data_IF_248449144894
#
_entry.id   IF_248449144894
#
_cell.length_a   1.000
_cell.length_b   1.000
_cell.length_c   1.000
_cell.angle_alpha   90.00
_cell.angle_beta   90.00
_cell.angle_gamma   90.00
#
_symmetry.space_group_name_H-M   'P 1'
#
loop_
_entity.id
_entity.type
_entity.pdbx_description
1 polymer ?
#
# COMPACT_ATOMS: atom_id res chain seq x y z
N UNK A 1 2.45 2.91 -6.66
CA UNK A 1 0.76 2.94 -6.27
C UNK A 1 0.78 1.33 -6.36
N UNK A 2 0.00 0.35 -5.77
CA UNK A 2 -0.22 -0.83 -4.98
C UNK A 2 -1.25 -1.50 -5.68
N UNK A 3 -1.01 -2.81 -5.93
CA UNK A 3 -2.04 -3.68 -6.96
C UNK A 3 -1.93 -4.96 -5.68
N UNK A 4 -3.45 -4.90 -4.87
CA UNK A 4 -3.66 -5.87 -4.25
C UNK A 4 -5.36 -6.37 -5.09
N UNK A 5 -5.43 -7.50 -5.44
CA UNK A 5 -6.56 -8.16 -5.99
C UNK A 5 -6.41 -9.78 -4.98
N UNK A 6 -7.76 -9.53 -4.88
CA UNK A 6 -8.07 -11.02 -3.96
C UNK A 6 -9.61 -10.78 -3.93
N UNK A 7 -10.02 -12.57 -4.08
CA UNK A 7 -11.48 -12.55 -4.05
C UNK A 7 -12.38 -12.32 -2.82
N UNK A 8 -11.28 -11.97 -1.72
CA UNK A 8 -11.77 -12.18 -0.39
C UNK A 8 -11.57 -13.35 0.36
N UNK A 9 -12.31 -13.70 1.55
CA UNK A 9 -12.55 -14.98 2.08
C UNK A 9 -13.94 -15.21 2.32
N UNK A 10 -14.00 -16.40 1.75
CA UNK A 10 -15.77 -17.12 1.69
C UNK A 10 -16.49 -16.23 2.82
N UNK A 11 -15.91 -16.35 4.45
CA UNK A 11 -16.59 -16.23 5.30
C UNK A 11 -17.17 -14.27 5.30
N UNK A 12 -15.55 -13.32 4.82
CA UNK A 12 -16.25 -12.12 4.47
C UNK A 12 -17.34 -11.77 3.42
N UNK A 13 -17.23 -12.51 2.44
CA UNK A 13 -18.29 -12.32 1.22
C UNK A 13 -19.41 -12.68 1.92
N UNK A 14 -20.10 -13.77 2.82
CA UNK A 14 -21.22 -13.85 3.54
C UNK A 14 -21.71 -13.08 4.36
N UNK A 15 -21.09 -12.01 4.85
CA UNK A 15 -21.17 -10.69 5.66
C UNK A 15 -21.20 -9.64 4.54
N UNK A 16 -21.15 -9.51 3.68
CA UNK A 16 -20.52 -8.17 2.80
C UNK A 16 -21.93 -7.96 2.56
N UNK A 17 -21.74 -6.18 3.09
CA UNK A 17 -22.80 -5.09 2.74
C UNK A 17 -22.39 -4.41 1.24
N UNK A 18 -22.72 -4.13 0.32
CA UNK A 18 -22.43 -3.66 -0.63
C UNK A 18 -21.06 -3.83 -1.13
N UNK A 19 -21.48 -4.89 -2.10
CA UNK A 19 -19.99 -5.52 -2.55
C UNK A 19 -19.73 -4.52 -3.96
N UNK A 20 -17.85 -4.18 -3.33
CA UNK A 20 -17.55 -3.62 -4.20
C UNK A 20 -16.74 -4.66 -5.61
N UNK A 21 -16.14 -4.08 -7.06
CA UNK A 21 -16.00 -5.09 -7.64
C UNK A 21 -14.42 -5.27 -7.53
N UNK A 22 -14.61 -6.67 -8.00
CA UNK A 22 -13.09 -7.57 -7.34
C UNK A 22 -11.81 -6.68 -7.84
N UNK A 23 -12.10 -6.21 -9.12
CA UNK A 23 -10.79 -5.77 -9.75
C UNK A 23 -10.94 -4.11 -9.41
N UNK A 24 -11.06 -3.11 -8.62
CA UNK A 24 -10.61 -1.79 -8.73
C UNK A 24 -8.85 -1.72 -8.95
N UNK A 25 -9.00 -0.68 -9.78
CA UNK A 25 -7.76 -0.40 -10.18
C UNK A 25 -7.44 0.51 -9.15
N UNK A 26 -6.63 0.19 -8.00
CA UNK A 26 -5.83 1.01 -6.75
C UNK A 26 -4.88 2.11 -7.98
N UNK A 27 -4.96 2.94 -8.04
CA UNK A 27 -4.83 3.98 -9.07
C UNK A 27 -4.94 5.28 -7.92
N UNK A 28 -3.98 5.27 -7.27
CA UNK A 28 -4.06 6.61 -6.07
C UNK A 28 -2.62 7.73 -6.49
N UNK A 29 -3.67 8.56 -7.19
CA UNK A 29 -2.62 9.85 -7.91
C UNK A 29 -2.12 10.38 -6.39
N UNK A 30 -2.51 9.98 -5.56
CA UNK A 30 -3.06 10.95 -3.81
C UNK A 30 -1.66 10.33 -3.06
N UNK A 31 -0.95 8.81 -3.59
CA UNK A 31 0.41 8.23 -3.23
C UNK A 31 1.70 9.07 -3.73
N UNK A 32 1.38 10.15 -4.36
CA UNK A 32 2.37 10.93 -4.89
C UNK A 32 2.97 11.79 -3.53
N UNK A 33 3.94 11.18 -2.79
CA UNK A 33 4.39 11.97 -1.57
C UNK A 33 4.96 13.06 -2.05
N UNK A 34 5.59 13.08 -3.20
CA UNK A 34 6.24 14.96 -3.58
C UNK A 34 5.27 16.00 -3.68
N UNK A 35 4.01 15.20 -4.58
CA UNK A 35 2.82 16.36 -5.20
C UNK A 35 2.03 16.95 -3.87
N UNK A 36 1.49 15.06 -3.04
CA UNK A 36 0.78 15.35 -2.14
C UNK A 36 1.48 15.70 -0.52
N UNK A 37 2.38 16.38 -0.57
CA UNK A 37 3.63 16.62 1.01
C UNK A 37 2.31 17.47 2.12
N UNK A 38 2.28 18.50 1.13
CA UNK A 38 1.29 19.82 2.10
C UNK A 38 0.22 19.09 2.91
N UNK A 39 -0.28 18.21 2.07
CA UNK A 39 -1.85 17.11 2.77
C UNK A 39 -1.63 16.78 3.82
N UNK A 40 -0.59 16.04 3.48
CA UNK A 40 0.16 14.81 4.10
C UNK A 40 0.78 15.72 5.75
N UNK A 41 1.56 16.53 5.46
CA UNK A 41 1.94 17.23 6.52
C UNK A 41 1.01 17.86 7.18
N UNK A 42 -0.10 18.37 6.72
CA UNK A 42 -1.38 18.92 7.43
C UNK A 42 -1.70 17.69 8.43
N UNK A 43 -2.49 16.66 7.63
CA UNK A 43 -2.80 15.97 8.60
C UNK A 43 -2.08 15.30 9.57
N UNK A 44 -0.82 14.42 9.24
CA UNK A 44 0.29 14.56 10.48
C UNK A 44 -0.20 15.11 11.54
N UNK A 45 0.43 16.81 11.39
CA UNK A 45 0.71 17.91 11.61
C UNK A 45 1.95 18.27 12.10
N UNK A 46 2.08 19.54 11.73
CA UNK A 46 3.73 19.98 11.30
C UNK A 46 4.41 19.75 12.60
N UNK A 47 3.75 20.04 14.04
CA UNK A 47 4.12 20.36 15.35
C UNK A 47 4.71 18.20 15.77
N UNK A 48 3.75 17.76 15.28
CA UNK A 48 3.82 16.05 15.51
C UNK A 48 5.40 15.75 14.66
N UNK A 49 5.44 16.37 13.62
CA UNK A 49 6.24 15.89 12.75
C UNK A 49 7.47 16.52 13.18
N UNK A 50 7.10 17.82 13.64
CA UNK A 50 8.59 18.24 14.46
C UNK A 50 9.36 17.33 15.84
N UNK A 51 8.33 17.21 16.54
CA UNK A 51 8.92 16.57 17.76
C UNK A 51 8.85 15.17 17.63
N UNK A 52 8.42 13.84 16.38
CA UNK A 52 9.25 12.79 16.40
C UNK A 52 10.11 12.57 15.19
N UNK A 53 10.63 14.21 14.48
CA UNK A 53 11.67 13.64 13.87
C UNK A 53 12.86 14.32 14.49
N UNK A 54 12.54 15.46 15.31
CA UNK A 54 13.82 16.38 16.04
C UNK A 54 14.38 17.15 14.89
N UNK A 55 14.06 17.38 13.78
CA UNK A 55 14.61 18.20 12.12
C UNK A 55 13.61 19.80 12.16
N UNK A 56 14.28 20.64 11.66
CA UNK A 56 13.46 21.86 10.84
C UNK A 56 12.90 21.45 10.18
N UNK A 57 11.53 21.08 10.06
CA UNK A 57 10.19 20.75 9.21
C UNK A 57 10.04 21.49 8.52
N UNK A 58 10.18 23.18 8.36
CA UNK A 58 10.05 24.56 7.71
C UNK A 58 11.09 23.99 6.18
N UNK A 59 12.68 24.45 7.14
CA UNK A 59 13.94 24.13 5.89
C UNK A 59 13.85 22.82 4.87
N UNK A 60 13.02 22.06 5.62
CA UNK A 60 12.79 21.14 4.83
C UNK A 60 11.49 20.72 3.51
N UNK A 61 10.52 21.55 3.96
CA UNK A 61 9.42 22.04 2.88
C UNK A 61 10.11 22.70 2.25
N UNK A 62 10.52 23.74 2.54
CA UNK A 62 10.90 24.81 1.63
C UNK A 62 11.82 24.53 0.33
N UNK A 63 12.57 23.59 1.19
CA UNK A 63 13.32 23.21 0.11
C UNK A 63 13.32 22.03 -0.47
N UNK A 64 12.19 21.28 -0.47
CA UNK A 64 11.76 19.97 -0.57
C UNK A 64 12.26 19.57 -2.45
N UNK A 65 13.29 18.47 -2.12
CA UNK A 65 13.76 18.53 -3.26
C UNK A 65 12.98 16.52 -4.17
N UNK A 66 12.75 16.61 -5.46
CA UNK A 66 11.87 15.41 -6.18
C UNK A 66 12.43 14.04 -5.38
N UNK A 67 13.96 14.03 -5.31
CA UNK A 67 14.59 13.04 -4.77
C UNK A 67 15.20 13.34 -3.31
N UNK A 68 14.86 12.94 -2.41
CA UNK A 68 15.54 12.77 -0.91
C UNK A 68 16.96 12.82 -0.97
N UNK A 69 18.22 13.64 -0.48
CA UNK A 69 19.81 13.22 -0.79
C UNK A 69 19.98 13.36 0.56
N UNK A 70 19.41 14.70 1.68
CA UNK A 70 19.84 14.32 2.98
C UNK A 70 19.40 13.05 3.65
N UNK A 71 19.83 13.05 5.27
CA UNK A 71 19.33 12.36 6.10
C UNK A 71 18.10 13.26 6.43
N UNK A 72 18.02 14.46 6.71
CA UNK A 72 16.84 15.07 7.40
C UNK A 72 15.62 14.19 6.13
N UNK A 73 15.60 14.69 5.30
CA UNK A 73 14.99 14.65 3.91
C UNK A 73 14.72 13.08 4.10
N UNK A 74 15.38 12.10 3.66
CA UNK A 74 14.78 10.71 3.73
C UNK A 74 14.05 10.40 4.80
N UNK A 75 14.60 10.86 5.88
CA UNK A 75 13.23 10.46 7.34
C UNK A 75 12.16 11.62 7.20
N UNK A 76 12.14 12.62 6.49
CA UNK A 76 10.96 13.04 6.63
C UNK A 76 10.07 12.10 5.68
N UNK A 77 10.55 12.23 4.43
CA UNK A 77 10.09 11.59 3.22
C UNK A 77 9.42 9.95 3.43
N UNK A 78 10.25 9.57 4.61
CA UNK A 78 9.92 7.96 4.92
C UNK A 78 8.41 8.44 5.68
N UNK A 79 8.30 9.24 6.75
CA UNK A 79 7.74 9.11 7.77
C UNK A 79 6.14 9.69 6.92
N UNK A 80 6.44 10.50 6.11
CA UNK A 80 5.22 10.65 4.85
C UNK A 80 4.84 9.53 4.26
N UNK A 81 5.46 8.93 3.73
CA UNK A 81 5.31 7.76 3.21
C UNK A 81 4.25 6.49 3.82
N UNK A 82 5.12 6.63 5.17
CA UNK A 82 4.49 5.81 6.19
C UNK A 82 3.39 6.00 6.35
N UNK A 83 2.52 7.31 6.53
CA UNK A 83 1.34 7.87 6.77
C UNK A 83 0.31 7.95 5.12
N UNK A 84 1.08 7.82 3.72
CA UNK A 84 0.51 7.80 3.20
C UNK A 84 0.17 6.43 2.48
N UNK A 85 0.71 5.43 2.79
CA UNK A 85 0.72 4.12 2.45
C UNK A 85 -0.82 3.74 3.12
N UNK A 86 -0.62 3.91 5.03
CA UNK A 86 -1.17 3.82 5.74
C UNK A 86 -3.03 3.76 5.43
N UNK A 87 -3.04 5.96 5.23
CA UNK A 87 -4.12 6.04 4.60
C UNK A 87 -5.22 5.59 3.17
N UNK A 88 -3.83 5.47 2.39
CA UNK A 88 -4.01 4.51 1.17
C UNK A 88 -4.76 3.18 1.44
N UNK A 89 -3.98 1.86 2.24
CA UNK A 89 -4.79 1.20 2.87
C UNK A 89 -6.17 1.76 3.71
N UNK A 90 -6.03 2.25 4.74
CA UNK A 90 -7.52 2.43 4.83
C UNK A 90 -8.62 2.79 3.67
N UNK A 91 -8.48 3.56 3.30
CA UNK A 91 -9.06 3.89 1.93
C UNK A 91 -9.91 2.81 1.25
N UNK A 92 -8.92 1.63 1.13
CA UNK A 92 -9.39 0.64 0.35
C UNK A 92 -9.87 -0.46 0.72
N UNK A 93 -9.46 -0.71 1.84
CA UNK A 93 -9.69 -2.01 2.74
C UNK A 93 -11.00 -1.53 3.52
N UNK A 94 -12.09 -2.41 3.17
CA UNK A 94 -13.44 -2.53 4.27
C UNK A 94 -13.02 -2.76 5.97
N UNK A 95 -14.10 -2.76 6.16
CA UNK A 95 -13.58 -2.77 8.17
C UNK A 95 -14.95 -3.68 8.66
N UNK A 96 -14.95 -4.25 9.57
CA UNK A 96 -15.97 -5.00 10.18
C UNK A 96 -16.50 -4.03 11.37
N UNK A 97 -17.79 -3.57 11.40
CA UNK A 97 -19.30 -3.48 11.79
C UNK A 97 -19.67 -4.22 13.05
N UNK A 98 -20.06 -3.87 14.17
CA UNK A 98 -20.82 -4.78 15.33
C UNK A 98 -22.30 -4.00 14.79
N UNK A 99 -23.11 -4.41 14.35
CA UNK A 99 -24.43 -3.34 14.44
C UNK A 99 -25.09 -4.27 15.64
N UNK A 100 -25.96 -3.38 16.87
CA UNK A 100 -26.49 -3.86 17.46
C UNK A 100 -28.37 -3.90 17.23
N UNK A 101 -28.89 -5.02 16.73
CA UNK A 101 -30.12 -4.72 17.08
C UNK A 101 -31.29 -5.64 18.21
N UNK A 102 -32.39 -5.81 17.61
CA UNK A 102 -33.43 -6.77 18.67
C UNK A 102 -32.98 -7.80 19.28
N UNK A 103 -32.40 -8.33 17.95
CA UNK A 103 -31.91 -9.94 18.08
C UNK A 103 -30.39 -10.00 18.85
N UNK A 104 -29.73 -9.30 19.03
CA UNK A 104 -28.30 -9.39 19.84
C UNK A 104 -27.59 -8.24 18.61
N UNK A 105 -25.91 -8.79 18.93
CA UNK A 105 -25.35 -8.29 18.31
C UNK A 105 -24.55 -8.74 17.09
N UNK A 106 -25.01 -8.57 16.26
CA UNK A 106 -24.50 -8.72 14.39
C UNK A 106 -23.23 -8.53 14.03
N UNK A 107 -22.29 -9.14 13.50
CA UNK A 107 -21.22 -8.96 12.08
C UNK A 107 -21.57 -8.04 11.10
N UNK A 108 -21.21 -7.38 10.79
CA UNK A 108 -21.55 -7.33 9.35
C UNK A 108 -19.93 -6.51 8.64
N UNK A 109 -19.63 -6.74 7.34
CA UNK A 109 -18.26 -6.32 6.62
C UNK A 109 -18.81 -5.11 5.46
N UNK A 110 -18.04 -4.02 5.43
CA UNK A 110 -17.96 -2.89 4.45
C UNK A 110 -17.04 -2.30 3.98
N UNK A 111 -17.18 -2.55 2.71
CA UNK A 111 -15.81 -2.28 1.47
C UNK A 111 -14.88 -3.67 1.07
N UNK A 112 -13.70 -4.13 0.89
CA UNK A 112 -12.80 -4.31 0.09
C UNK A 112 -12.25 -5.76 1.18
N UNK A 113 -12.52 -7.06 0.84
CA UNK A 113 -11.81 -7.77 1.90
C UNK A 113 -10.37 -8.14 1.36
N UNK A 114 -9.15 -7.49 1.90
CA UNK A 114 -8.26 -7.77 1.26
C UNK A 114 -7.14 -8.50 2.54
N UNK A 115 -7.85 -9.60 3.54
CA UNK A 115 -7.20 -10.37 4.31
C UNK A 115 -6.75 -11.53 3.64
N UNK A 116 -7.04 -11.93 2.00
CA UNK A 116 -6.50 -13.28 1.55
C UNK A 116 -5.49 -12.72 0.21
N UNK A 117 -5.29 -11.51 0.43
CA UNK A 117 -3.98 -11.14 -0.38
C UNK A 117 -2.53 -11.90 0.09
N UNK A 118 -1.96 -12.26 -0.94
CA UNK A 118 -0.83 -13.24 -0.87
C UNK A 118 0.79 -11.92 -1.15
N UNK A 119 0.23 -11.33 -2.22
CA UNK A 119 1.74 -10.47 -2.46
C UNK A 119 0.98 -9.38 -2.49
N UNK A 120 2.08 -8.61 -1.93
CA UNK A 120 1.95 -6.66 -1.82
C UNK A 120 3.08 -6.25 -2.74
N UNK A 121 2.76 -5.65 -3.85
CA UNK A 121 3.89 -5.00 -4.82
C UNK A 121 3.86 -3.59 -4.37
N UNK A 122 5.16 -3.35 -3.72
CA UNK A 122 5.45 -1.49 -3.95
C UNK A 122 6.41 -1.28 -4.86
N UNK A 123 5.56 -0.57 -5.43
CA UNK A 123 6.08 0.21 -7.03
C UNK A 123 6.00 1.96 -6.95
N UNK A 124 6.42 2.78 -7.03
CA UNK A 124 6.55 4.09 -6.65
C UNK A 124 8.36 4.91 -6.54
N UNK A 125 8.19 6.16 -6.80
CA UNK A 125 9.72 7.08 -6.55
C UNK A 125 10.16 6.91 -5.08
N UNK A 126 8.88 6.50 -4.24
CA UNK A 126 9.33 6.19 -2.75
C UNK A 126 9.95 5.16 -2.36
N UNK A 127 8.80 4.28 -3.05
CA UNK A 127 8.80 3.09 -2.23
C UNK A 127 10.15 1.99 -2.93
N UNK A 128 10.10 2.54 -4.19
CA UNK A 128 11.68 1.76 -5.04
C UNK A 128 12.81 2.45 -4.59
N UNK A 129 13.21 3.41 -4.39
CA UNK A 129 14.04 3.95 -3.72
C UNK A 129 15.10 4.60 -2.46
N UNK A 130 13.57 4.57 -1.24
CA UNK A 130 13.98 4.31 0.31
C UNK A 130 14.49 3.50 0.89
N UNK A 131 15.52 3.84 1.58
CA UNK A 131 16.26 2.51 2.22
C UNK A 131 14.73 1.62 3.25
N UNK A 132 13.94 2.47 4.10
CA UNK A 132 13.19 2.12 4.65
C UNK A 132 11.84 1.06 4.34
N UNK A 133 11.59 0.93 2.28
CA UNK A 133 10.70 0.81 1.90
C UNK A 133 9.92 -0.43 2.60
N UNK A 134 11.00 -1.67 2.89
CA UNK A 134 10.16 -3.04 2.75
C UNK A 134 9.61 -2.53 4.53
N UNK A 135 10.62 -1.69 5.29
CA UNK A 135 9.57 -1.53 6.33
C UNK A 135 8.70 -0.67 7.07
N UNK A 136 8.42 0.16 5.87
CA UNK A 136 7.59 0.80 5.52
C UNK A 136 6.16 0.29 4.97
N UNK A 137 5.96 -0.80 4.70
CA UNK A 137 5.20 -1.96 4.34
C UNK A 137 4.80 -3.08 5.33
N UNK A 138 5.49 -3.31 5.70
CA UNK A 138 5.55 -4.24 7.22
C UNK A 138 4.58 -3.35 8.23
N UNK A 139 4.99 -2.69 8.65
CA UNK A 139 4.47 -1.50 9.72
C UNK A 139 3.34 -1.31 9.26
N UNK A 140 2.67 -1.06 7.84
CA UNK A 140 1.19 -1.04 7.16
C UNK A 140 0.85 -2.49 8.05
N UNK A 141 1.15 -3.51 7.50
CA UNK A 141 0.82 -4.78 7.59
C UNK A 141 0.18 -4.75 9.70
N UNK A 142 0.98 -4.87 10.10
CA UNK A 142 0.81 -4.81 11.65
C UNK A 142 0.20 -2.95 12.21
N UNK A 143 -0.67 -2.63 11.02
CA UNK A 143 -1.39 -1.37 11.65
C UNK A 143 -2.55 -2.01 12.10
N UNK A 144 -3.29 -2.87 12.23
CA UNK A 144 -4.35 -3.83 12.19
C UNK A 144 -4.53 -4.70 13.79
N UNK A 145 -4.37 -3.88 14.39
CA UNK A 145 -3.99 -4.06 16.36
C UNK A 145 -5.21 -4.87 16.57
N UNK A 146 -6.67 -4.36 16.14
CA UNK A 146 -8.06 -4.51 16.44
C UNK A 146 -8.99 -6.01 15.53
N UNK A 147 -8.04 -6.26 14.45
CA UNK A 147 -8.60 -7.37 13.99
C UNK A 147 -10.24 -6.44 13.16
N UNK A 148 -10.39 -5.29 13.23
CA UNK A 148 -11.47 -4.95 12.75
C UNK A 148 -11.21 -4.41 11.35
N UNK A 149 -10.11 -4.07 10.90
CA UNK A 149 -9.89 -3.61 9.57
C UNK A 149 -9.72 -4.91 8.58
N UNK A 150 -10.20 -5.05 7.53
CA UNK A 150 -9.88 -6.02 6.56
C UNK A 150 -8.56 -5.66 5.62
N UNK A 151 -7.07 -5.43 6.52
CA UNK A 151 -6.16 -5.50 6.04
C UNK A 151 -5.79 -6.72 5.75
N UNK A 152 -4.27 -6.92 4.59
CA UNK A 152 -4.16 -8.05 4.44
C UNK A 152 -3.30 -9.15 5.94
N UNK A 153 -3.32 -9.71 5.48
CA UNK A 153 -2.21 -10.82 7.12
C UNK A 153 -0.98 -10.34 7.02
N UNK A 154 0.11 -10.48 8.21
CA UNK A 154 1.26 -9.83 8.48
C UNK A 154 2.00 -11.07 7.69
N UNK A 155 1.37 -12.33 6.87
CA UNK A 155 2.15 -13.48 6.26
C UNK A 155 2.24 -12.68 5.21
N UNK A 156 1.75 -11.87 4.79
CA UNK A 156 1.54 -11.09 3.61
C UNK A 156 3.19 -11.11 2.64
N UNK A 157 3.14 -11.56 1.40
CA UNK A 157 5.03 -11.31 1.00
C UNK A 157 4.51 -10.00 0.28
N UNK A 158 5.93 -9.33 0.78
CA UNK A 158 6.18 -8.03 0.17
C UNK A 158 7.08 -7.71 -1.03
N UNK A 159 6.73 -7.53 -2.36
CA UNK A 159 7.53 -7.69 -3.22
C UNK A 159 8.16 -6.05 -3.82
N UNK A 160 9.13 -5.51 -4.17
CA UNK A 160 9.51 -4.04 -4.43
C UNK A 160 10.06 -3.94 -5.74
N UNK A 161 8.97 -3.48 -6.62
CA UNK A 161 9.44 -2.88 -8.41
C UNK A 161 11.24 -2.60 -8.11
N UNK A 162 12.45 -3.28 -8.16
CA UNK A 162 13.47 -2.50 -7.77
C UNK A 162 13.76 -1.88 -9.26
N UNK A 163 13.79 -2.02 -10.67
CA UNK A 163 13.52 -1.23 -11.50
C UNK A 163 12.77 -0.12 -12.16
N UNK A 164 12.02 0.02 -11.43
CA UNK A 164 10.57 0.71 -11.14
C UNK A 164 10.42 1.00 -13.00
N UNK A 165 10.00 -0.88 -13.37
CA UNK A 165 9.35 -1.17 -14.83
C UNK A 165 8.03 -1.54 -14.85
N UNK A 166 7.92 -1.71 -13.48
CA UNK A 166 6.28 -2.88 -13.41
C UNK A 166 5.02 -1.96 -14.47
N UNK A 167 5.02 -0.67 -14.66
CA UNK A 167 4.00 0.58 -15.34
C UNK A 167 4.63 -0.37 -16.79
N UNK A 168 5.51 0.12 -17.14
CA UNK A 168 6.26 -0.33 -18.53
C UNK A 168 6.30 -1.15 -19.02
N UNK A 169 6.29 -2.84 -17.85
CA UNK A 169 6.10 -4.20 -18.59
C UNK A 169 4.29 -4.35 -18.74
N UNK A 170 3.48 -3.62 -17.91
CA UNK A 170 2.28 -3.86 -18.51
C UNK A 170 1.05 -2.97 -19.13
N UNK A 171 2.31 -2.18 -20.09
CA UNK A 171 2.14 -1.90 -21.30
C UNK A 171 2.54 -2.91 -22.34
N UNK A 172 3.94 -3.48 -22.33
CA UNK A 172 4.42 -4.34 -23.37
C UNK A 172 3.98 -5.24 -22.91
N UNK A 173 3.64 -6.08 -22.14
CA UNK A 173 2.76 -7.72 -22.08
C UNK A 173 1.77 -7.44 -23.24
N UNK A 174 0.66 -6.00 -23.60
CA UNK A 174 -0.15 -6.31 -24.58
C UNK A 174 0.29 -7.10 -25.97
N UNK A 175 2.02 -7.60 -26.25
CA UNK A 175 2.18 -7.34 -27.36
C UNK A 175 3.67 -8.62 -26.87
N UNK A 176 4.23 -8.16 -25.72
CA UNK A 176 5.56 -9.16 -25.94
C UNK A 176 5.16 -9.62 -23.94
N UNK A 177 4.37 -11.04 -24.48
CA UNK A 177 3.73 -10.68 -22.68
C UNK A 177 5.37 -11.76 -22.01
N UNK A 178 5.34 -12.85 -22.54
CA UNK A 178 6.66 -13.91 -21.98
C UNK A 178 7.89 -12.68 -21.44
N UNK A 179 8.11 -11.91 -22.38
CA UNK A 179 9.38 -11.13 -22.46
C UNK A 179 9.62 -10.42 -21.18
N UNK A 180 8.00 -9.41 -20.95
CA UNK A 180 7.49 -9.06 -20.07
C UNK A 180 7.19 -9.45 -18.85
N UNK A 181 7.03 -10.69 -18.76
CA UNK A 181 6.85 -11.53 -17.18
C UNK A 181 8.35 -11.75 -16.77
N UNK A 182 8.86 -12.04 -17.68
CA UNK A 182 10.30 -12.28 -17.22
C UNK A 182 11.53 -11.15 -16.98
N UNK A 183 10.94 -10.00 -17.29
CA UNK A 183 11.47 -8.72 -17.18
C UNK A 183 10.65 -8.20 -15.72
N UNK A 184 9.66 -8.81 -15.07
CA UNK A 184 8.92 -7.63 -13.85
C UNK A 184 9.31 -8.24 -13.02
N UNK A 185 9.49 -10.27 -12.89
CA UNK A 185 9.54 -11.15 -12.47
C UNK A 185 11.33 -10.77 -11.76
N UNK A 186 12.00 -10.42 -12.46
CA UNK A 186 13.55 -9.99 -12.13
C UNK A 186 13.62 -8.85 -11.70
N UNK A 187 12.90 -7.55 -11.57
CA UNK A 187 13.20 -6.69 -11.10
C UNK A 187 12.07 -6.94 -9.83
N UNK A 188 11.25 -7.87 -9.56
CA UNK A 188 10.57 -8.05 -8.26
C UNK A 188 11.62 -9.02 -7.33
N UNK A 189 12.55 -9.48 -7.99
CA UNK A 189 13.64 -10.71 -7.42
C UNK A 189 12.96 -11.65 -7.09
N UNK A 190 11.83 -12.16 -7.83
CA UNK A 190 10.80 -13.02 -7.47
C UNK A 190 10.78 -14.38 -8.16
N UNK A 191 11.48 -15.64 -7.66
CA UNK A 191 11.58 -16.53 -8.66
C UNK A 191 10.20 -17.60 -8.78
N UNK A 192 9.90 -17.96 -10.20
CA UNK A 192 9.08 -18.73 -10.19
C UNK A 192 8.79 -20.01 -9.79
N UNK A 193 7.73 -20.50 -8.71
CA UNK A 193 7.36 -21.78 -8.16
C UNK A 193 6.70 -22.12 -9.53
N UNK A 194 6.50 -23.05 -10.71
CA UNK A 194 6.23 -23.66 -11.74
C UNK A 194 4.78 -23.66 -11.45
N UNK A 195 3.89 -23.16 -10.71
CA UNK A 195 2.06 -23.19 -10.21
C UNK A 195 1.60 -22.20 -10.84
N UNK A 196 1.78 -21.21 -11.68
CA UNK A 196 0.54 -20.35 -12.84
C UNK A 196 0.79 -20.79 -14.29
N UNK A 197 1.45 -21.41 -14.98
CA UNK A 197 1.15 -21.69 -15.90
C UNK A 197 -0.05 -22.71 -16.38
N UNK A 198 -0.42 -23.61 -15.31
CA UNK A 198 -1.71 -24.37 -16.01
C UNK A 198 -2.80 -23.34 -16.16
N UNK A 199 -3.24 -23.09 -17.07
CA UNK A 199 -4.49 -22.53 -17.26
C UNK A 199 -5.91 -23.86 -17.40
#
# INVERSE_FOLDING_TARGET
>A
MYILVTDGSDYINKILVNPEPTAKRSVEGDLGVYVNMKNIVEVIGKENLQSELSIDIDAVIENYPPIPKSKEEILFVERLTKEAVVKAMLRHSGKIRNIYGTTGKVKIAEGKDLTEVRYIVGTGGALTRLPSRIEILDNMLKYNKNNELLFPKEKTKILIDNDYIMASMGVLSKKYEEASLKLLLKSLNFEEERLCILG
#
